data_IF_673017086490
#
_entry.id   IF_673017086490
#
_cell.length_a   1.000
_cell.length_b   1.000
_cell.length_c   1.000
_cell.angle_alpha   90.00
_cell.angle_beta   90.00
_cell.angle_gamma   90.00
#
_symmetry.space_group_name_H-M   'P 1'
#
loop_
_entity.id
_entity.type
_entity.pdbx_description
1 polymer ?
#
# COMPACT_ATOMS: atom_id res chain seq x y z
N UNK A 1 10.65 -3.60 -15.52
CA UNK A 1 9.59 -3.50 -14.44
C UNK A 1 8.93 -2.42 -14.60
N UNK A 2 9.36 -1.55 -15.21
CA UNK A 2 7.75 -0.78 -15.49
C UNK A 2 6.77 -1.06 -17.05
N UNK A 3 7.22 -1.50 -17.53
CA UNK A 3 6.37 -2.66 -18.64
C UNK A 3 5.70 -3.75 -18.20
N UNK A 4 4.32 -3.62 -18.63
CA UNK A 4 3.63 -4.59 -18.45
C UNK A 4 4.03 -6.19 -18.80
N UNK A 5 4.60 -7.50 -17.63
CA UNK A 5 4.99 -8.87 -18.44
C UNK A 5 6.53 -8.95 -17.66
N UNK A 6 7.03 -7.60 -17.01
CA UNK A 6 8.07 -7.98 -16.78
C UNK A 6 7.94 -7.89 -14.78
N UNK A 7 7.15 -8.32 -14.58
CA UNK A 7 6.54 -8.89 -12.47
C UNK A 7 6.59 -10.09 -12.72
N UNK A 8 6.49 -10.49 -11.31
CA UNK A 8 6.88 -11.77 -10.89
C UNK A 8 5.12 -12.47 -11.21
N UNK A 9 4.32 -12.17 -11.08
CA UNK A 9 3.01 -12.15 -11.52
C UNK A 9 2.59 -12.46 -12.59
N UNK A 10 3.36 -11.86 -13.89
CA UNK A 10 3.42 -12.33 -14.75
C UNK A 10 4.29 -13.17 -15.76
N UNK A 11 5.37 -13.21 -14.68
CA UNK A 11 6.52 -14.21 -15.02
C UNK A 11 5.66 -15.42 -14.65
N UNK A 12 4.98 -15.95 -13.60
CA UNK A 12 4.65 -17.11 -12.84
C UNK A 12 3.43 -17.33 -13.77
N UNK A 13 3.15 -16.91 -15.15
CA UNK A 13 2.05 -17.24 -16.18
C UNK A 13 2.28 -17.35 -17.45
N UNK A 14 3.82 -16.77 -17.94
CA UNK A 14 4.45 -17.17 -18.91
C UNK A 14 5.08 -18.69 -19.06
N UNK A 15 4.92 -19.15 -20.14
CA UNK A 15 5.25 -20.81 -20.99
C UNK A 15 6.92 -20.91 -20.01
N UNK A 16 6.87 -21.96 -20.01
CA UNK A 16 8.72 -22.60 -20.62
C UNK A 16 8.72 -22.38 -21.63
N UNK A 17 10.42 -21.96 -21.68
CA UNK A 17 11.31 -21.71 -22.73
C UNK A 17 11.48 -19.89 -22.88
N UNK A 18 10.54 -19.44 -22.16
CA UNK A 18 11.04 -18.03 -22.31
C UNK A 18 12.09 -17.39 -21.72
N UNK A 19 12.90 -16.98 -22.18
CA UNK A 19 14.12 -15.74 -21.49
C UNK A 19 13.33 -15.17 -21.06
N UNK A 20 13.84 -14.48 -19.86
CA UNK A 20 13.44 -13.58 -19.13
C UNK A 20 14.84 -12.53 -18.05
N UNK A 21 14.05 -11.67 -17.23
CA UNK A 21 15.06 -11.11 -16.43
C UNK A 21 14.06 -11.00 -15.33
N UNK A 22 14.01 -11.56 -13.67
CA UNK A 22 12.99 -11.40 -12.84
C UNK A 22 14.13 -10.26 -12.32
N UNK A 23 13.10 -9.72 -11.45
CA UNK A 23 13.79 -8.38 -10.34
C UNK A 23 12.80 -8.41 -9.21
N UNK A 24 14.00 -8.49 -7.68
CA UNK A 24 12.72 -7.95 -6.67
C UNK A 24 13.79 -8.37 -5.79
N UNK A 25 13.85 -8.45 -4.39
CA UNK A 25 14.06 -8.96 -3.13
C UNK A 25 13.77 -10.06 -2.76
N UNK A 26 15.16 -10.78 -2.30
CA UNK A 26 15.01 -12.20 -1.41
C UNK A 26 14.36 -12.37 -0.36
N UNK A 27 13.61 -13.53 -0.65
CA UNK A 27 12.63 -13.50 0.42
C UNK A 27 13.48 -14.87 1.12
N UNK A 28 13.84 -15.79 0.36
CA UNK A 28 15.33 -17.13 1.46
C UNK A 28 15.90 -17.78 0.28
N UNK A 29 16.76 -17.91 0.57
CA UNK A 29 18.04 -18.52 -0.16
C UNK A 29 17.90 -20.31 0.57
N UNK A 30 17.92 -21.12 -0.52
CA UNK A 30 18.59 -22.37 0.63
C UNK A 30 19.22 -22.97 -0.87
N UNK A 31 20.75 -23.44 -0.10
CA UNK A 31 21.92 -23.75 -0.71
C UNK A 31 21.60 -25.72 -1.06
N UNK A 32 21.85 -26.22 -1.61
CA UNK A 32 21.60 -27.41 -2.48
C UNK A 32 23.35 -27.65 -2.69
N UNK A 33 23.71 -28.91 -3.28
CA UNK A 33 25.42 -29.43 -2.93
C UNK A 33 25.99 -29.12 -4.48
N UNK A 34 24.98 -28.48 -5.40
CA UNK A 34 25.76 -27.75 -6.41
C UNK A 34 24.65 -26.51 -7.23
N UNK A 35 23.89 -26.43 -6.52
CA UNK A 35 22.65 -25.54 -6.81
C UNK A 35 22.46 -24.34 -5.61
N UNK A 36 22.18 -23.39 -5.69
CA UNK A 36 21.19 -22.46 -5.28
C UNK A 36 19.64 -22.42 -5.28
N UNK A 37 18.91 -22.04 -4.70
CA UNK A 37 17.39 -21.94 -4.57
C UNK A 37 17.09 -20.79 -4.05
N UNK A 38 16.80 -19.24 -4.81
CA UNK A 38 16.54 -18.16 -4.30
C UNK A 38 15.04 -17.88 -4.50
N UNK A 39 14.27 -17.56 -3.37
CA UNK A 39 12.90 -17.47 -3.32
C UNK A 39 13.49 -16.14 -3.71
N UNK A 40 12.36 -15.10 -4.85
CA UNK A 40 12.55 -14.13 -4.95
C UNK A 40 10.84 -13.33 -4.98
N UNK A 41 10.86 -12.43 -4.81
CA UNK A 41 9.55 -11.52 -4.82
C UNK A 41 9.72 -9.75 -4.82
N UNK A 42 8.82 -9.28 -5.34
CA UNK A 42 8.30 -8.10 -6.54
C UNK A 42 7.37 -7.00 -5.79
N UNK A 43 6.47 -7.70 -4.88
CA UNK A 43 5.31 -7.28 -4.02
C UNK A 43 4.20 -7.80 -5.11
N UNK A 44 4.35 -8.24 -6.24
CA UNK A 44 3.26 -8.25 -7.15
C UNK A 44 2.35 -8.74 -7.54
N UNK A 45 2.72 -10.00 -6.07
CA UNK A 45 2.40 -11.26 -6.18
C UNK A 45 2.51 -12.30 -4.87
N UNK A 46 1.11 -12.93 -4.35
CA UNK A 46 1.88 -13.42 -2.94
C UNK A 46 2.92 -14.71 -3.06
N UNK A 47 3.07 -15.05 -4.29
CA UNK A 47 3.80 -16.49 -4.89
C UNK A 47 5.03 -15.92 -5.02
N UNK A 48 6.09 -16.51 -4.57
CA UNK A 48 7.47 -15.86 -5.20
C UNK A 48 7.86 -16.65 -6.13
N UNK A 49 8.74 -16.33 -6.87
CA UNK A 49 9.55 -17.01 -8.23
C UNK A 49 10.44 -17.88 -7.85
N UNK A 50 10.84 -19.52 -7.81
CA UNK A 50 11.79 -19.57 -7.99
C UNK A 50 13.06 -19.70 -8.55
N UNK A 51 13.91 -19.08 -8.16
CA UNK A 51 15.18 -18.70 -9.04
C UNK A 51 16.12 -19.76 -8.93
N UNK A 52 16.71 -20.79 -9.72
CA UNK A 52 17.96 -21.83 -9.64
C UNK A 52 19.03 -21.07 -10.22
N UNK A 53 20.43 -21.49 -9.60
CA UNK A 53 21.51 -20.89 -9.76
C UNK A 53 22.37 -22.44 -9.44
N UNK A 54 22.61 -22.66 -10.68
CA UNK A 54 23.88 -23.90 -10.72
C UNK A 54 24.99 -23.47 -10.66
N UNK A 55 26.00 -24.56 -9.77
CA UNK A 55 27.32 -23.96 -9.63
C UNK A 55 28.00 -23.93 -10.87
N UNK A 56 28.82 -22.64 -10.68
CA UNK A 56 29.95 -22.30 -12.08
C UNK A 56 29.14 -21.00 -12.47
N UNK A 57 27.49 -20.54 -12.78
CA UNK A 57 27.00 -19.60 -13.20
C UNK A 57 27.11 -18.51 -12.62
N UNK A 58 26.94 -18.26 -11.56
CA UNK A 58 27.70 -16.91 -10.68
C UNK A 58 28.85 -16.95 -10.13
N UNK A 59 29.47 -16.15 -9.55
CA UNK A 59 30.73 -16.32 -9.00
C UNK A 59 30.20 -16.35 -7.56
N UNK A 60 30.95 -16.94 -6.87
CA UNK A 60 31.23 -17.00 -5.23
C UNK A 60 30.26 -15.96 -4.33
N UNK A 61 31.43 -14.85 -4.51
CA UNK A 61 31.34 -14.13 -3.85
C UNK A 61 30.16 -13.06 -4.05
N UNK A 62 29.39 -12.88 -5.30
CA UNK A 62 27.98 -12.55 -5.75
C UNK A 62 27.02 -13.37 -5.18
N UNK A 63 27.07 -15.18 -4.97
CA UNK A 63 26.40 -15.54 -4.43
C UNK A 63 26.18 -15.47 -2.37
N UNK A 64 27.31 -15.40 -2.54
CA UNK A 64 27.69 -14.63 -0.75
C UNK A 64 26.72 -13.49 -0.43
N UNK A 65 26.82 -12.34 -1.37
CA UNK A 65 25.71 -11.58 -1.27
C UNK A 65 24.52 -11.78 -1.37
N UNK A 66 23.96 -12.54 -1.89
CA UNK A 66 22.28 -13.32 -1.95
C UNK A 66 21.85 -13.49 -0.42
N UNK A 67 21.59 -12.63 0.21
CA UNK A 67 20.87 -12.98 1.56
C UNK A 67 20.01 -12.43 1.59
N UNK A 68 18.64 -13.01 2.64
CA UNK A 68 17.54 -12.67 3.29
C UNK A 68 17.35 -10.94 2.54
N UNK A 69 16.35 -10.34 2.35
CA UNK A 69 16.43 -9.13 2.05
C UNK A 69 17.26 -8.30 1.08
N UNK A 70 18.54 -8.72 0.18
CA UNK A 70 18.73 -8.01 -0.43
C UNK A 70 17.99 -7.92 -2.26
N UNK A 71 18.48 -6.88 -2.55
CA UNK A 71 17.62 -6.87 -4.11
C UNK A 71 18.74 -7.56 -5.16
N UNK A 72 17.91 -8.08 -6.22
CA UNK A 72 18.86 -9.19 -6.86
C UNK A 72 17.62 -8.86 -8.62
N UNK A 73 18.72 -8.64 -9.42
CA UNK A 73 18.05 -9.16 -10.61
C UNK A 73 18.61 -10.75 -11.00
N UNK A 74 17.81 -11.30 -11.69
CA UNK A 74 18.32 -13.02 -12.33
C UNK A 74 17.95 -13.11 -13.70
N UNK A 75 18.84 -13.10 -14.43
CA UNK A 75 18.73 -13.46 -15.96
C UNK A 75 18.72 -14.96 -16.10
N UNK A 76 17.46 -15.35 -16.84
CA UNK A 76 17.67 -16.99 -17.40
C UNK A 76 16.25 -16.77 -18.29
N UNK A 77 15.83 -18.51 -17.92
CA UNK A 77 14.92 -18.83 -18.85
C UNK A 77 14.12 -19.42 -18.06
N UNK A 78 12.71 -19.48 -18.35
CA UNK A 78 11.35 -20.22 -17.33
C UNK A 78 11.35 -21.32 -17.94
N UNK A 79 12.06 -22.26 -16.83
CA UNK A 79 11.20 -24.08 -17.00
C UNK A 79 10.32 -24.41 -16.15
N UNK A 80 9.62 -25.31 -16.45
CA UNK A 80 8.75 -26.53 -16.26
C UNK A 80 9.46 -26.45 -14.99
N UNK A 81 8.93 -26.28 -14.11
CA UNK A 81 9.05 -26.99 -12.63
C UNK A 81 9.22 -28.36 -11.86
N UNK A 82 9.90 -28.71 -11.37
CA UNK A 82 9.99 -30.20 -10.64
C UNK A 82 9.10 -29.94 -9.51
N UNK A 83 8.68 -28.97 -9.16
CA UNK A 83 8.13 -28.43 -7.62
C UNK A 83 6.98 -29.04 -7.22
N UNK A 84 6.09 -29.23 -6.55
CA UNK A 84 4.81 -29.31 -6.35
C UNK A 84 4.37 -27.73 -5.99
N UNK A 85 3.27 -27.88 -6.48
CA UNK A 85 2.68 -26.10 -6.53
C UNK A 85 3.38 -24.74 -7.32
N UNK A 86 4.19 -25.10 -8.10
CA UNK A 86 5.19 -24.05 -8.95
C UNK A 86 4.59 -24.69 -10.30
N UNK A 87 4.61 -23.95 -10.89
CA UNK A 87 3.89 -24.57 -12.49
C UNK A 87 5.43 -23.97 -13.33
N UNK A 88 6.44 -22.93 -12.74
CA UNK A 88 7.44 -22.41 -13.55
C UNK A 88 8.90 -21.88 -12.82
N UNK A 89 9.85 -22.29 -12.80
CA UNK A 89 11.39 -22.00 -11.77
C UNK A 89 11.80 -21.22 -13.00
N UNK A 90 12.51 -20.25 -12.82
CA UNK A 90 13.73 -19.46 -13.02
C UNK A 90 14.91 -19.57 -13.05
N UNK A 91 15.55 -20.75 -14.36
CA UNK A 91 16.87 -21.40 -14.17
C UNK A 91 17.81 -19.99 -14.42
N UNK A 92 18.72 -19.48 -13.75
CA UNK A 92 19.61 -18.29 -13.99
C UNK A 92 20.74 -18.81 -15.04
N UNK A 93 20.70 -17.69 -15.60
CA UNK A 93 22.21 -17.22 -16.39
C UNK A 93 23.29 -16.74 -16.04
N UNK A 94 22.80 -15.51 -15.01
CA UNK A 94 23.36 -14.64 -14.18
C UNK A 94 22.89 -13.73 -13.27
N UNK A 95 23.21 -13.63 -12.46
CA UNK A 95 22.75 -12.92 -11.19
C UNK A 95 23.52 -11.31 -10.67
N UNK A 96 22.34 -10.11 -10.37
CA UNK A 96 23.08 -9.16 -10.01
C UNK A 96 22.40 -8.45 -8.89
N UNK A 97 23.38 -8.26 -8.00
CA UNK A 97 23.24 -8.01 -6.75
C UNK A 97 23.13 -6.59 -6.77
N UNK A 98 22.05 -5.82 -6.61
CA UNK A 98 21.89 -3.94 -6.35
C UNK A 98 21.86 -3.30 -5.01
N UNK A 99 21.44 -4.45 -4.16
CA UNK A 99 21.86 -4.02 -2.66
C UNK A 99 21.76 -5.66 -1.86
N UNK A 100 22.94 -5.58 -0.99
CA UNK A 100 23.30 -6.46 -0.21
C UNK A 100 22.40 -6.42 1.74
N UNK A 101 21.85 -7.11 1.91
CA UNK A 101 21.21 -7.22 3.03
C UNK A 101 22.42 -7.73 4.43
N UNK A 102 22.55 -6.97 5.08
CA UNK A 102 23.14 -8.06 6.61
C UNK A 102 22.09 -8.98 7.00
N UNK A 103 22.96 -10.12 7.38
CA UNK A 103 21.97 -11.40 7.84
C UNK A 103 21.86 -10.61 9.31
N UNK A 104 22.72 -10.16 10.22
CA UNK A 104 22.73 -9.81 11.22
C UNK A 104 21.80 -8.92 11.71
N UNK A 105 21.80 -7.84 11.08
CA UNK A 105 21.01 -6.16 11.02
C UNK A 105 19.29 -6.64 10.50
N UNK A 106 19.33 -7.29 9.46
CA UNK A 106 18.15 -7.25 8.60
C UNK A 106 16.76 -8.06 9.69
N UNK A 107 15.49 -7.11 9.89
CA UNK A 107 14.70 -7.11 10.98
C UNK A 107 13.96 -8.37 10.46
N UNK A 108 13.72 -8.51 9.04
CA UNK A 108 12.93 -9.47 8.68
C UNK A 108 13.45 -10.79 8.35
N UNK A 109 14.25 -11.61 9.41
CA UNK A 109 14.91 -12.84 9.23
C UNK A 109 13.45 -14.16 8.81
N UNK A 110 13.93 -14.94 8.48
CA UNK A 110 13.39 -16.25 8.24
C UNK A 110 12.88 -17.09 9.49
N UNK A 111 11.98 -15.49 10.25
CA UNK A 111 11.17 -16.63 11.61
C UNK A 111 9.73 -16.12 11.64
N UNK A 112 9.38 -16.83 12.40
CA UNK A 112 7.73 -15.62 12.57
C UNK A 112 7.77 -14.24 13.15
N UNK A 113 7.20 -13.44 12.60
CA UNK A 113 6.86 -12.15 13.26
C UNK A 113 5.81 -11.89 13.81
N UNK A 114 5.61 -11.47 14.47
CA UNK A 114 3.60 -11.44 14.93
C UNK A 114 3.66 -9.38 14.86
N UNK A 115 2.74 -8.94 15.25
CA UNK A 115 1.90 -8.19 14.47
C UNK A 115 2.86 -6.73 15.13
N UNK A 116 3.03 -7.11 16.81
CA UNK A 116 3.17 -5.99 17.60
C UNK A 116 5.12 -5.93 17.10
N UNK A 117 5.68 -6.95 16.41
CA UNK A 117 7.17 -6.51 16.65
C UNK A 117 7.40 -6.02 14.77
N UNK A 118 5.95 -6.10 13.98
CA UNK A 118 6.06 -5.76 12.50
C UNK A 118 6.16 -4.27 12.65
N UNK A 119 4.98 -3.56 13.70
CA UNK A 119 4.51 -2.32 13.77
C UNK A 119 5.28 -1.51 13.82
N UNK A 120 6.39 -0.93 14.33
CA UNK A 120 7.32 -0.07 14.05
C UNK A 120 8.48 -0.14 13.35
N UNK A 121 8.47 -1.36 12.40
CA UNK A 121 8.97 -1.54 11.25
C UNK A 121 7.95 -0.96 10.01
N UNK A 122 7.51 0.30 9.91
CA UNK A 122 6.25 0.62 8.79
C UNK A 122 6.63 0.48 7.41
N UNK A 123 8.53 0.77 7.42
CA UNK A 123 9.16 0.95 6.49
C UNK A 123 9.21 -0.40 5.50
N UNK A 124 9.59 -1.48 6.37
CA UNK A 124 9.72 -3.05 5.75
C UNK A 124 8.77 -3.61 5.85
N UNK A 125 7.25 -3.22 6.80
CA UNK A 125 6.83 -4.81 6.94
C UNK A 125 6.14 -5.35 5.83
N UNK A 126 5.72 -4.45 4.96
CA UNK A 126 4.94 -4.52 3.58
C UNK A 126 5.56 -5.55 3.18
N UNK A 127 6.64 -5.92 3.05
CA UNK A 127 7.71 -6.97 2.41
C UNK A 127 7.24 -8.60 3.21
N UNK A 128 6.41 -8.66 3.95
CA UNK A 128 6.22 -9.88 5.03
C UNK A 128 4.87 -10.22 3.99
N UNK A 129 4.47 -11.43 3.88
CA UNK A 129 3.56 -11.93 3.42
C UNK A 129 1.85 -11.33 3.70
N UNK A 130 1.95 -11.44 5.18
CA UNK A 130 0.27 -10.94 5.78
C UNK A 130 0.40 -9.32 5.42
N UNK A 131 1.25 -8.30 5.40
CA UNK A 131 1.22 -7.08 4.81
C UNK A 131 0.93 -6.81 3.37
N UNK A 132 1.95 -7.53 2.71
CA UNK A 132 1.64 -7.43 0.96
C UNK A 132 0.46 -8.33 0.91
N UNK A 133 -0.13 -8.61 1.48
CA UNK A 133 -1.64 -9.13 1.49
C UNK A 133 -2.33 -7.78 1.68
N UNK A 134 -2.08 -7.41 2.90
CA UNK A 134 -3.33 -6.34 3.43
C UNK A 134 -3.03 -5.13 2.59
N UNK A 135 -2.23 -4.94 2.00
CA UNK A 135 -1.52 -3.49 0.83
C UNK A 135 -2.29 -4.02 -0.74
N UNK A 136 -2.09 -5.31 -0.77
CA UNK A 136 -2.93 -5.81 -2.04
C UNK A 136 -4.27 -5.30 -1.89
N UNK A 137 -4.55 -5.95 -1.25
CA UNK A 137 -6.56 -6.04 -0.46
C UNK A 137 -7.05 -4.48 -0.64
N UNK A 138 -6.08 -3.17 0.10
CA UNK A 138 -6.54 -2.11 0.12
C UNK A 138 -6.70 -1.50 -1.19
N UNK A 139 -5.56 -1.60 -2.31
CA UNK A 139 -5.17 -1.46 -3.56
C UNK A 139 -6.75 -1.52 -4.54
N UNK A 140 -6.84 -3.30 -4.15
CA UNK A 140 -8.17 -3.29 -4.67
C UNK A 140 -9.64 -2.72 -4.37
N UNK A 141 -9.36 -2.70 -3.00
CA UNK A 141 -10.62 -1.57 -2.50
C UNK A 141 -10.93 -0.41 -2.88
N UNK A 142 -10.09 0.56 -2.98
CA UNK A 142 -9.06 1.80 -3.12
C UNK A 142 -10.40 1.84 -4.72
N UNK A 143 -10.21 0.94 -5.78
CA UNK A 143 -10.37 0.82 -7.14
C UNK A 143 -11.29 0.64 -7.05
N UNK A 144 -11.85 -0.47 -6.43
CA UNK A 144 -12.96 -0.61 -6.51
C UNK A 144 -14.19 0.40 -5.64
N UNK A 145 -13.91 1.11 -4.70
CA UNK A 145 -14.76 2.21 -3.97
C UNK A 145 -14.72 3.16 -5.66
N UNK A 146 -13.70 3.64 -6.09
CA UNK A 146 -13.91 4.66 -7.27
C UNK A 146 -14.91 4.03 -8.55
N UNK A 147 -15.00 2.68 -8.92
CA UNK A 147 -15.51 2.35 -9.99
C UNK A 147 -17.17 2.48 -9.59
N UNK A 148 -17.49 2.10 -7.89
CA UNK A 148 -18.57 1.72 -7.42
C UNK A 148 -19.72 3.26 -7.65
N UNK A 149 -18.89 4.02 -7.45
CA UNK A 149 -19.33 5.40 -7.52
C UNK A 149 -19.46 5.57 -8.52
N UNK A 150 -18.15 6.22 -9.48
CA UNK A 150 -17.96 6.42 -11.11
C UNK A 150 -19.25 5.94 -12.14
N UNK A 151 -19.27 4.47 -11.65
CA UNK A 151 -20.53 3.66 -12.82
C UNK A 151 -21.82 4.04 -12.32
N UNK A 152 -21.72 4.67 -11.12
CA UNK A 152 -23.63 5.27 -10.95
C UNK A 152 -23.53 6.55 -11.27
N UNK A 153 -22.68 7.55 -12.31
CA UNK A 153 -22.67 8.79 -12.02
C UNK A 153 -21.79 9.87 -11.20
N UNK A 154 -21.74 9.72 -9.78
CA UNK A 154 -21.02 10.17 -9.22
C UNK A 154 -19.89 10.78 -9.45
N UNK A 155 -19.68 12.16 -8.89
CA UNK A 155 -18.55 12.87 -9.30
C UNK A 155 -17.60 12.50 -7.93
N UNK A 156 -16.21 12.27 -8.38
CA UNK A 156 -14.89 12.31 -7.22
C UNK A 156 -14.67 13.94 -7.31
N UNK A 157 -14.84 14.16 -5.93
CA UNK A 157 -14.53 15.74 -5.49
C UNK A 157 -13.53 15.63 -4.62
N UNK A 158 -12.29 16.76 -4.67
CA UNK A 158 -11.37 16.75 -3.75
C UNK A 158 -11.70 17.99 -2.57
N UNK A 159 -12.39 17.51 -1.12
CA UNK A 159 -12.46 18.61 -0.37
C UNK A 159 -11.14 19.22 0.29
N UNK A 160 -11.15 19.92 0.64
CA UNK A 160 -9.80 20.96 1.53
C UNK A 160 -9.68 20.43 2.80
N UNK A 161 -8.62 19.93 3.16
CA UNK A 161 -7.90 19.23 4.17
C UNK A 161 -7.64 20.33 5.24
N UNK A 162 -7.22 21.07 4.75
CA UNK A 162 -7.34 22.63 5.67
C UNK A 162 -8.44 23.35 5.87
N UNK A 163 -8.90 23.30 6.88
CA UNK A 163 -10.64 24.24 7.03
C UNK A 163 -10.64 25.37 8.39
N UNK A 164 -11.36 25.67 8.96
CA UNK A 164 -11.74 27.18 9.84
C UNK A 164 -12.73 26.16 10.13
N UNK A 165 -13.73 25.44 9.76
CA UNK A 165 -14.73 24.95 10.56
C UNK A 165 -14.44 23.96 11.04
N UNK A 166 -15.15 23.24 11.86
CA UNK A 166 -15.72 22.10 12.26
C UNK A 166 -16.71 21.94 11.98
N UNK A 167 -16.77 20.52 11.20
CA UNK A 167 -17.80 19.31 9.97
C UNK A 167 -18.68 18.99 11.37
N UNK A 168 -18.62 18.29 11.90
CA UNK A 168 -18.86 17.46 12.85
C UNK A 168 -18.98 17.99 14.11
N UNK A 169 -18.55 19.12 14.64
CA UNK A 169 -18.43 19.77 16.07
C UNK A 169 -17.59 18.62 16.76
N UNK A 170 -16.62 17.86 16.34
CA UNK A 170 -16.16 16.74 16.69
C UNK A 170 -15.11 17.06 17.77
N UNK A 171 -14.81 18.12 18.80
CA UNK A 171 -14.17 18.50 19.76
C UNK A 171 -12.88 18.81 18.87
N UNK A 172 -11.63 18.25 19.87
CA UNK A 172 -10.30 18.51 19.27
C UNK A 172 -9.76 18.30 17.76
N UNK A 173 -9.31 19.18 17.28
CA UNK A 173 -8.78 19.19 15.66
C UNK A 173 -7.33 19.52 16.19
N UNK A 174 -6.66 19.33 14.99
CA UNK A 174 -5.25 19.59 15.19
C UNK A 174 -5.24 21.04 14.68
N UNK A 175 -4.56 22.25 15.08
CA UNK A 175 -4.19 23.28 14.22
C UNK A 175 -3.14 22.96 13.99
N UNK A 176 -3.50 24.07 12.09
CA UNK A 176 -2.59 24.28 11.45
C UNK A 176 -2.24 25.74 11.66
N UNK A 177 -0.92 26.23 11.34
CA UNK A 177 0.00 27.06 11.83
C UNK A 177 1.41 27.47 11.17
N UNK A 178 1.33 28.96 11.01
CA UNK A 178 2.83 29.08 10.64
C UNK A 178 3.23 29.92 11.71
N UNK A 179 2.70 30.33 12.55
CA UNK A 179 2.95 31.49 13.95
C UNK A 179 4.13 30.45 14.33
N UNK A 180 5.31 31.47 14.66
CA UNK A 180 6.68 31.10 15.79
C UNK A 180 6.26 31.09 17.11
N UNK A 181 5.45 29.49 17.26
CA UNK A 181 5.31 29.45 18.82
C UNK A 181 6.36 29.58 19.86
N UNK A 182 7.63 29.69 19.71
CA UNK A 182 9.18 29.55 20.06
C UNK A 182 9.04 31.08 20.55
N UNK A 183 8.66 32.18 19.67
CA UNK A 183 8.75 33.77 19.80
C UNK A 183 8.22 34.07 21.15
N UNK A 184 7.62 33.12 22.23
CA UNK A 184 6.88 34.18 23.45
C UNK A 184 6.12 35.01 22.96
N UNK A 185 5.76 35.60 21.66
CA UNK A 185 4.93 36.29 21.18
C UNK A 185 3.74 35.86 21.69
N UNK A 186 2.79 36.07 21.82
CA UNK A 186 1.23 36.20 21.93
C UNK A 186 0.26 35.63 20.84
N UNK A 187 0.11 34.62 20.50
CA UNK A 187 -0.65 34.04 18.78
C UNK A 187 -1.54 35.17 18.54
N UNK A 188 -1.10 36.32 17.52
CA UNK A 188 -2.10 36.81 16.88
C UNK A 188 -2.87 36.23 15.49
N UNK A 189 -3.65 35.08 15.70
CA UNK A 189 -4.24 34.28 14.47
C UNK A 189 -4.58 34.99 13.29
N UNK A 190 -4.55 35.99 13.58
CA UNK A 190 -5.11 37.71 12.24
C UNK A 190 -3.57 37.76 11.18
N UNK A 191 -2.36 37.09 12.04
CA UNK A 191 -1.08 37.21 11.24
C UNK A 191 -0.74 35.95 10.77
N UNK A 192 -1.43 34.76 11.18
CA UNK A 192 -1.09 33.54 10.66
C UNK A 192 -1.87 33.66 8.69
N UNK A 193 -0.90 32.40 8.38
CA UNK A 193 -1.27 32.62 7.22
C UNK A 193 -2.44 32.69 6.28
N UNK A 194 -3.62 32.04 7.09
CA UNK A 194 -4.75 32.11 6.41
C UNK A 194 -5.94 33.45 6.87
N UNK A 195 -5.37 34.00 8.05
CA UNK A 195 -5.29 34.86 8.37
C UNK A 195 -6.74 35.24 9.75
N UNK A 196 -6.76 33.65 9.89
CA UNK A 196 -7.87 32.97 10.48
C UNK A 196 -7.42 32.04 11.54
N UNK A 197 -7.42 31.73 12.59
CA UNK A 197 -7.40 30.12 12.77
C UNK A 197 -7.65 28.86 12.44
N UNK A 198 -6.68 27.94 11.67
CA UNK A 198 -7.01 27.07 10.92
C UNK A 198 -6.60 25.41 11.29
N UNK A 199 -7.49 24.29 10.79
CA UNK A 199 -7.13 23.03 11.42
C UNK A 199 -7.32 21.70 10.26
N UNK A 200 -6.54 20.71 11.10
CA UNK A 200 -6.97 19.62 9.78
C UNK A 200 -8.38 19.38 9.95
N UNK A 201 -8.95 19.06 8.73
CA UNK A 201 -10.38 18.50 8.45
C UNK A 201 -10.67 17.48 9.26
N UNK A 202 -11.40 17.36 9.73
CA UNK A 202 -12.13 15.81 10.38
C UNK A 202 -13.54 14.93 9.40
N UNK A 203 -13.75 15.89 8.31
CA UNK A 203 -15.05 15.47 7.27
C UNK A 203 -14.94 16.44 6.26
N UNK A 204 -14.85 16.28 5.04
CA UNK A 204 -15.11 16.72 3.90
C UNK A 204 -16.82 16.95 3.58
N UNK A 205 -17.64 16.30 4.40
CA UNK A 205 -19.11 16.71 4.25
C UNK A 205 -19.77 17.51 3.50
N UNK A 206 -19.31 18.85 4.67
CA UNK A 206 -19.79 20.30 4.11
C UNK A 206 -20.24 20.94 2.58
N UNK A 207 -18.34 20.69 3.01
CA UNK A 207 -18.02 20.90 0.87
C UNK A 207 -18.52 19.74 0.32
N UNK A 208 -18.70 18.94 0.31
CA UNK A 208 -19.77 18.15 -0.34
C UNK A 208 -20.98 18.17 -0.15
N UNK A 209 -21.71 18.45 0.64
CA UNK A 209 -22.99 18.66 0.59
C UNK A 209 -23.34 20.04 -0.61
N UNK A 210 -22.40 21.31 -0.44
CA UNK A 210 -22.35 22.41 -1.74
C UNK A 210 -22.16 22.26 -2.65
N UNK A 211 -21.19 21.03 -3.64
CA UNK A 211 -21.27 20.52 -4.30
C UNK A 211 -21.93 19.77 -5.10
N UNK A 212 -22.99 19.05 -4.39
CA UNK A 212 -24.04 17.83 -4.37
C UNK A 212 -24.95 18.87 -5.24
N UNK A 213 -25.14 19.81 -4.58
CA UNK A 213 -26.25 20.96 -5.06
C UNK A 213 -25.90 21.28 -6.67
N UNK A 214 -24.35 21.42 -6.97
CA UNK A 214 -24.34 21.30 -8.29
C UNK A 214 -23.91 19.83 -9.02
N UNK A 215 -24.08 19.30 -8.81
CA UNK A 215 -23.16 17.63 -9.85
C UNK A 215 -24.19 16.80 -9.13
N UNK A 216 -25.27 17.18 -8.77
CA UNK A 216 -26.36 15.64 -7.67
C UNK A 216 -25.43 15.32 -6.90
N UNK A 217 -24.88 14.15 -7.43
CA UNK A 217 -24.01 12.84 -6.88
C UNK A 217 -22.50 13.14 -6.59
N UNK A 218 -21.41 13.21 -5.54
CA UNK A 218 -20.53 13.68 -5.65
C UNK A 218 -19.87 12.80 -4.45
N UNK A 219 -18.79 11.65 -4.48
CA UNK A 219 -18.36 11.76 -3.03
C UNK A 219 -16.83 11.87 -2.89
N UNK A 220 -15.90 12.01 -1.39
CA UNK A 220 -15.10 12.83 -1.81
C UNK A 220 -14.30 10.98 -1.45
N UNK A 221 -12.80 11.26 -0.97
CA UNK A 221 -12.06 10.16 -0.82
C UNK A 221 -10.43 10.45 -0.63
N UNK A 222 -10.47 10.85 1.09
CA UNK A 222 -9.14 11.67 1.75
C UNK A 222 -8.67 11.64 2.54
N UNK A 223 -8.01 12.22 2.96
CA UNK A 223 -7.34 12.05 4.09
C UNK A 223 -8.71 13.07 5.38
N UNK A 224 -8.81 12.18 6.75
CA UNK A 224 -9.20 12.92 7.91
C UNK A 224 -8.25 13.02 9.20
N UNK A 225 -8.83 13.67 10.08
CA UNK A 225 -7.45 14.09 11.14
C UNK A 225 -8.82 14.11 12.71
N UNK A 226 -8.31 13.48 13.67
CA UNK A 226 -9.08 13.52 14.70
C UNK A 226 -7.94 13.68 15.86
N UNK A 227 -7.92 14.59 16.49
CA UNK A 227 -7.31 15.03 17.76
C UNK A 227 -7.36 14.68 19.26
N UNK A 228 -8.29 13.47 19.38
CA UNK A 228 -8.58 12.88 20.91
C UNK A 228 -7.56 12.30 21.12
N UNK A 229 -7.22 12.25 22.24
CA UNK A 229 -6.44 11.64 22.96
C UNK A 229 -7.13 10.07 23.73
N UNK A 230 -6.95 9.49 22.36
CA UNK A 230 -7.79 7.85 22.29
C UNK A 230 -6.53 6.96 22.11
N UNK A 231 -5.91 6.11 22.75
CA UNK A 231 -4.85 5.28 22.32
C UNK A 231 -5.59 3.79 22.64
N UNK A 232 -6.54 3.41 21.76
CA UNK A 232 -7.35 2.06 21.32
C UNK A 232 -6.86 1.34 20.35
N UNK A 233 -6.96 0.22 19.81
CA UNK A 233 -6.73 -0.30 19.02
C UNK A 233 -7.53 0.05 17.50
N UNK A 234 -8.26 0.57 17.66
CA UNK A 234 -9.27 0.82 16.33
C UNK A 234 -9.26 2.44 16.46
N UNK A 235 -8.81 2.94 17.10
CA UNK A 235 -8.52 4.46 17.05
C UNK A 235 -6.88 5.04 16.15
N UNK A 236 -7.04 6.17 14.94
CA UNK A 236 -5.85 6.32 14.51
C UNK A 236 -6.60 7.89 13.97
N UNK A 237 -4.86 8.59 14.43
CA UNK A 237 -5.22 10.43 14.70
C UNK A 237 -5.61 10.81 13.18
N UNK A 238 -4.86 9.92 12.29
CA UNK A 238 -5.04 10.01 10.56
C UNK A 238 -5.32 9.07 10.25
N UNK A 239 -6.69 9.03 9.23
CA UNK A 239 -7.15 7.96 8.63
C UNK A 239 -8.01 7.96 7.31
N UNK A 240 -8.18 7.79 6.54
CA UNK A 240 -9.08 8.35 5.33
C UNK A 240 -10.49 7.92 5.59
N UNK A 241 -11.33 8.84 5.32
CA UNK A 241 -12.80 9.11 4.92
C UNK A 241 -13.02 8.67 3.24
N UNK A 242 -14.39 8.10 3.40
CA UNK A 242 -15.41 7.86 1.73
C UNK A 242 -16.33 8.19 2.08
N UNK A 243 -16.75 9.70 1.30
CA UNK A 243 -18.00 10.31 2.17
C UNK A 243 -18.77 10.53 0.65
N UNK A 244 -20.00 9.93 0.32
CA UNK A 244 -20.91 10.33 -0.51
C UNK A 244 -21.72 11.08 0.19
N UNK A 245 -22.30 12.25 -0.74
CA UNK A 245 -23.46 13.08 -0.60
C UNK A 245 -24.21 13.26 -2.21
N UNK A 246 -25.56 13.29 -1.72
CA UNK A 246 -26.70 12.90 -3.11
C UNK A 246 -27.32 14.50 -2.86
N UNK A 247 -27.66 15.02 -3.52
CA UNK A 247 -29.07 15.69 -3.70
C UNK A 247 -29.81 14.80 -4.11
N UNK A 248 -31.49 15.17 -3.94
CA UNK A 248 -32.53 14.25 -3.82
C UNK A 248 -32.71 13.25 -3.04
N UNK A 249 -32.38 12.52 -2.75
CA UNK A 249 -31.40 11.23 -1.58
C UNK A 249 -32.53 11.72 -0.29
N UNK A 250 -33.18 10.83 0.54
CA UNK A 250 -33.95 10.49 1.57
C UNK A 250 -32.76 9.98 2.50
N UNK A 251 -33.21 9.36 3.52
CA UNK A 251 -32.68 8.37 4.53
C UNK A 251 -32.50 7.00 3.93
N UNK A 252 -33.74 6.55 3.68
CA UNK A 252 -34.15 5.39 2.99
C UNK A 252 -33.07 4.56 1.61
N UNK A 253 -32.85 5.91 0.61
CA UNK A 253 -31.94 6.12 -0.25
C UNK A 253 -30.99 5.71 0.19
N UNK A 254 -30.10 6.63 1.51
CA UNK A 254 -28.54 6.59 1.73
C UNK A 254 -28.19 5.55 1.96
N UNK A 255 -29.39 4.59 2.74
CA UNK A 255 -29.25 3.22 3.55
C UNK A 255 -28.85 2.10 2.28
N UNK A 256 -30.29 2.15 1.32
CA UNK A 256 -29.91 1.40 0.30
C UNK A 256 -28.31 1.54 -0.67
N UNK A 257 -28.05 2.64 -0.65
CA UNK A 257 -26.76 2.85 -1.32
C UNK A 257 -25.46 2.29 -0.33
N UNK A 258 -25.71 2.81 1.06
CA UNK A 258 -24.90 2.17 2.05
C UNK A 258 -24.75 0.24 1.66
N UNK A 259 -25.71 -0.19 1.78
CA UNK A 259 -26.02 -1.32 1.83
C UNK A 259 -25.18 -1.94 0.19
N UNK A 260 -25.56 -1.65 -0.63
CA UNK A 260 -24.72 -1.73 -2.21
C UNK A 260 -23.65 -1.60 -2.28
N UNK A 261 -23.38 -0.54 -1.33
CA UNK A 261 -21.30 -0.45 -1.45
C UNK A 261 -21.07 -1.12 -0.91
N UNK A 262 -21.34 -2.07 0.23
CA UNK A 262 -20.84 -2.76 0.90
C UNK A 262 -20.57 -4.05 0.46
N UNK A 263 -21.58 -4.09 0.04
CA UNK A 263 -21.73 -5.57 -0.94
C UNK A 263 -21.33 -5.61 -2.19
N UNK A 264 -21.12 -4.26 -2.81
CA UNK A 264 -19.98 -4.58 -3.78
C UNK A 264 -18.80 -4.21 -3.58
N UNK A 265 -18.48 -4.12 -2.41
CA UNK A 265 -17.25 -3.71 -2.36
C UNK A 265 -16.62 -5.37 -1.60
N UNK A 266 -17.33 -6.31 -0.88
CA UNK A 266 -16.77 -7.18 -0.63
C UNK A 266 -16.91 -8.31 -1.63
N UNK A 267 -17.51 -8.47 -2.55
CA UNK A 267 -17.97 -9.18 -3.56
C UNK A 267 -16.53 -8.96 -4.25
N UNK A 268 -15.78 -7.90 -4.15
CA UNK A 268 -14.36 -7.48 -5.09
C UNK A 268 -13.06 -7.81 -5.06
N UNK A 269 -13.13 -8.82 -3.63
CA UNK A 269 -11.95 -9.11 -2.58
C UNK A 269 -11.67 -10.35 -2.47
#
# INVERSE_FOLDING_TARGET
MILPGGYIKDLLRQAPGTAVTARGWVKTRRDGKKVHFIQLNDGSSPTDLQVVAEEGVVAPDVIARVTTGASLSAEGELVASPGKGQAVELKARGLVVHGAADPEHYPLQKKKHNLETLRPLGHLRARTNTFGAVFRVRNVLARAIHRFFQDRGFMFIQAPIISSSDAEGAGSMFQVTTLDLESGKRAEFREDFFGCRTYLTVSGQLEAEILALAFANVYTFGPTFRAENSNTPRHLAEFYMIEPEMAFCDLNDDQDLAEAFLKSLIEQV
#
